data_IF_742023644520
#
_entry.id   IF_742023644520
#
_cell.length_a   1.000
_cell.length_b   1.000
_cell.length_c   1.000
_cell.angle_alpha   90.00
_cell.angle_beta   90.00
_cell.angle_gamma   90.00
#
_symmetry.space_group_name_H-M   'P 1'
#
loop_
_entity.id
_entity.type
_entity.pdbx_description
1 polymer ?
#
# COMPACT_ATOMS: atom_id res chain seq x y z
N UNK A 1 -7.23 -23.77 -4.47
CA UNK A 1 -7.35 -22.61 -5.07
C UNK A 1 -6.51 -21.52 -4.85
N UNK A 2 -5.25 -21.51 -5.68
CA UNK A 2 -4.43 -20.60 -5.51
C UNK A 2 -4.91 -19.24 -5.63
N UNK A 3 -4.72 -18.52 -4.65
CA UNK A 3 -5.11 -16.81 -5.12
C UNK A 3 -3.91 -16.09 -6.00
N UNK A 4 -4.53 -16.18 -7.20
CA UNK A 4 -3.37 -15.07 -7.58
C UNK A 4 -4.09 -13.54 -7.51
N UNK A 5 -3.85 -12.85 -6.61
CA UNK A 5 -4.11 -11.62 -6.32
C UNK A 5 -3.48 -10.65 -7.53
N UNK A 6 -3.73 -9.83 -8.23
CA UNK A 6 -3.46 -8.95 -9.19
C UNK A 6 -2.50 -7.96 -8.72
N UNK A 7 -1.27 -8.34 -9.62
CA UNK A 7 -0.08 -7.79 -9.59
C UNK A 7 -0.26 -6.47 -9.69
N UNK A 8 -1.02 -5.69 -10.18
CA UNK A 8 -1.64 -4.13 -10.03
C UNK A 8 -2.21 -3.81 -9.39
N UNK A 9 -2.30 -4.56 -7.66
CA UNK A 9 -3.15 -4.14 -7.16
C UNK A 9 -2.87 -2.94 -6.05
N UNK A 10 -3.54 -2.27 -5.18
CA UNK A 10 -2.63 -0.93 -4.01
C UNK A 10 -4.19 -1.30 -2.96
N UNK A 11 -3.42 -1.58 -1.95
CA UNK A 11 -3.72 -2.20 -0.86
C UNK A 11 -4.20 -0.86 0.11
N UNK A 12 -5.54 -0.69 0.66
CA UNK A 12 -5.98 0.27 1.39
C UNK A 12 -5.18 0.04 2.73
N UNK A 13 -4.87 1.48 3.59
CA UNK A 13 -4.21 0.92 4.74
C UNK A 13 -4.60 2.42 5.63
N UNK A 14 -4.90 1.95 6.79
CA UNK A 14 -4.59 3.55 7.55
C UNK A 14 -3.14 3.51 8.39
N UNK A 15 -2.91 4.71 8.42
CA UNK A 15 -1.67 4.75 9.35
C UNK A 15 -2.15 5.20 10.25
N UNK A 16 -1.91 4.73 11.39
CA UNK A 16 -2.03 4.91 12.48
C UNK A 16 -1.31 6.04 13.51
N UNK A 17 -1.84 6.82 14.11
CA UNK A 17 -1.90 7.64 15.43
C UNK A 17 0.10 7.71 15.62
N UNK A 18 0.67 6.77 16.08
CA UNK A 18 2.22 6.72 15.83
C UNK A 18 2.55 7.20 14.26
N UNK A 19 2.01 6.70 13.15
CA UNK A 19 2.90 7.02 12.22
C UNK A 19 3.16 5.66 11.21
N UNK A 20 2.46 4.67 11.89
CA UNK A 20 2.83 3.44 11.85
C UNK A 20 1.87 2.69 10.27
N UNK A 21 2.47 1.69 9.85
CA UNK A 21 1.37 0.98 8.70
C UNK A 21 2.83 -0.20 9.36
N UNK A 22 1.29 -1.23 9.31
CA UNK A 22 1.60 -2.73 9.35
C UNK A 22 1.26 -3.20 7.90
N UNK A 23 2.28 -4.54 7.52
CA UNK A 23 2.40 -5.10 6.60
C UNK A 23 3.28 -6.02 6.09
N UNK A 24 2.29 -7.78 6.07
CA UNK A 24 2.78 -8.66 5.83
C UNK A 24 3.65 -8.95 7.31
N UNK A 25 3.07 -8.61 8.57
CA UNK A 25 4.00 -9.06 9.67
C UNK A 25 5.33 -7.99 10.12
N UNK A 26 5.01 -7.42 9.11
CA UNK A 26 6.28 -5.97 9.47
C UNK A 26 5.66 -4.78 10.21
N UNK A 27 6.43 -3.93 10.59
CA UNK A 27 5.83 -2.46 10.93
C UNK A 27 6.81 -1.77 10.10
N UNK A 28 6.43 -0.71 9.48
CA UNK A 28 6.72 0.44 8.24
C UNK A 28 6.54 2.06 8.66
N UNK A 29 7.52 2.79 9.09
CA UNK A 29 7.67 3.99 9.40
C UNK A 29 8.13 4.89 8.71
N UNK A 30 7.78 6.36 8.46
CA UNK A 30 8.62 7.46 7.78
C UNK A 30 7.97 8.63 8.24
N UNK A 31 9.01 9.55 8.23
CA UNK A 31 8.51 10.90 8.57
C UNK A 31 7.58 11.72 8.18
N UNK A 32 7.14 10.95 6.85
CA UNK A 32 6.33 11.33 5.67
C UNK A 32 4.88 10.70 6.48
N UNK A 33 4.67 10.19 6.91
CA UNK A 33 3.73 9.44 7.33
C UNK A 33 2.84 10.14 8.64
N UNK A 34 3.86 11.13 9.79
CA UNK A 34 3.65 11.90 10.29
C UNK A 34 2.37 13.32 10.07
N UNK A 35 2.11 13.69 8.67
CA UNK A 35 1.33 14.52 8.21
C UNK A 35 0.00 13.59 7.78
N UNK A 36 0.01 12.21 7.71
CA UNK A 36 -0.85 11.33 6.63
C UNK A 36 -1.79 10.05 8.17
N UNK A 37 -1.54 10.72 9.54
CA UNK A 37 -2.07 10.19 10.70
C UNK A 37 -3.38 9.58 10.43
N UNK A 38 -3.83 8.76 10.75
CA UNK A 38 -5.31 8.59 10.80
C UNK A 38 -5.91 8.55 8.88
N UNK A 39 -5.28 8.86 8.59
CA UNK A 39 -5.60 8.84 6.91
C UNK A 39 -5.63 7.42 6.47
N UNK A 40 -6.32 6.67 5.50
CA UNK A 40 -5.85 5.79 4.39
C UNK A 40 -5.34 5.72 3.06
N UNK A 41 -3.92 5.51 3.09
CA UNK A 41 -2.89 5.13 2.12
C UNK A 41 -3.08 4.23 1.11
N UNK A 42 -2.51 3.94 -0.19
CA UNK A 42 -2.95 3.17 -0.80
C UNK A 42 -1.27 2.30 -1.37
N UNK A 43 -0.93 1.55 -0.78
CA UNK A 43 0.46 0.61 -0.84
C UNK A 43 0.17 -0.10 -2.19
N UNK A 44 1.15 -0.05 -2.96
CA UNK A 44 1.94 -1.03 -4.18
C UNK A 44 3.34 -1.31 -3.34
N UNK A 45 3.52 -3.09 -3.52
CA UNK A 45 4.50 -3.73 -3.24
C UNK A 45 4.89 -4.53 -4.27
N UNK A 46 6.45 -3.85 -4.91
CA UNK A 46 6.96 -4.73 -5.75
C UNK A 46 7.77 -5.82 -5.46
N UNK A 47 8.17 -6.11 -4.08
CA UNK A 47 8.84 -7.19 -3.58
C UNK A 47 10.16 -6.48 -2.90
N UNK A 48 10.51 -5.50 -2.98
CA UNK A 48 11.48 -4.77 -3.20
C UNK A 48 11.52 -3.75 -1.88
N UNK A 49 10.17 -3.02 -2.67
CA UNK A 49 9.54 -1.74 -2.41
C UNK A 49 8.29 -1.75 -1.83
N UNK A 50 7.44 -0.80 -0.70
CA UNK A 50 6.32 -0.34 -0.33
C UNK A 50 6.36 0.91 -1.09
N UNK A 51 5.58 1.26 -1.56
CA UNK A 51 5.08 2.86 -2.71
C UNK A 51 3.84 2.88 -1.52
N UNK A 52 3.65 4.04 -1.07
CA UNK A 52 2.74 4.72 -0.38
C UNK A 52 2.10 5.56 -0.76
N UNK A 53 0.84 5.44 -0.99
CA UNK A 53 0.13 6.84 -1.91
C UNK A 53 -0.61 7.09 -0.95
N UNK A 54 -1.24 8.69 -1.13
CA UNK A 54 -2.26 9.20 -0.68
C UNK A 54 -3.47 8.93 -2.09
N UNK A 55 -4.71 8.92 -1.87
CA UNK A 55 -5.58 9.18 -2.93
C UNK A 55 -5.93 10.67 -3.18
N UNK A 56 -5.70 11.40 -4.03
CA UNK A 56 -5.66 12.54 -4.18
C UNK A 56 -6.47 13.76 -4.40
N UNK A 57 -7.53 12.90 -5.61
CA UNK A 57 -8.28 13.57 -6.66
C UNK A 57 -9.29 12.33 -6.73
N UNK A 58 -10.49 11.94 -6.90
CA UNK A 58 -11.04 11.31 -7.36
C UNK A 58 -12.33 12.16 -8.35
N UNK A 59 -12.58 11.63 -9.42
CA UNK A 59 -13.91 12.05 -10.24
C UNK A 59 -15.00 11.23 -10.59
N UNK A 60 -15.83 11.79 -9.71
CA UNK A 60 -17.07 10.91 -9.54
C UNK A 60 -18.22 11.05 -10.14
N UNK A 61 -17.91 11.68 -11.35
CA UNK A 61 -18.93 12.33 -12.41
C UNK A 61 -19.79 11.11 -12.99
N UNK A 62 -19.11 10.09 -13.48
CA UNK A 62 -19.81 8.87 -14.19
C UNK A 62 -19.23 7.57 -13.29
N UNK A 63 -20.40 7.73 -12.37
CA UNK A 63 -20.75 6.67 -10.99
C UNK A 63 -20.16 4.90 -11.97
N UNK A 64 -20.19 4.93 -12.82
CA UNK A 64 -19.85 3.57 -13.64
C UNK A 64 -18.69 3.73 -13.84
N UNK A 65 -17.92 4.33 -14.26
CA UNK A 65 -16.26 4.61 -14.58
C UNK A 65 -15.94 5.59 -13.90
N UNK A 66 -15.22 5.40 -12.60
CA UNK A 66 -14.53 6.78 -11.86
C UNK A 66 -12.81 6.69 -11.60
N UNK A 67 -12.65 8.11 -12.24
CA UNK A 67 -10.96 8.10 -12.36
C UNK A 67 -10.58 8.32 -11.20
N UNK A 68 -9.91 7.89 -10.42
CA UNK A 68 -9.06 8.49 -9.62
C UNK A 68 -7.21 8.69 -9.27
N UNK A 69 -6.69 10.01 -8.83
CA UNK A 69 -5.17 9.88 -8.71
C UNK A 69 -5.04 10.14 -7.83
N UNK A 70 -3.88 9.29 -7.93
CA UNK A 70 -2.79 9.51 -6.29
C UNK A 70 -1.62 9.98 -6.83
N UNK A 71 -1.28 10.06 -5.44
CA UNK A 71 0.14 10.94 -5.47
C UNK A 71 0.99 9.97 -4.23
N UNK A 72 2.31 10.02 -4.80
CA UNK A 72 2.94 9.24 -4.12
C UNK A 72 3.34 10.31 -2.93
N UNK A 73 3.38 9.23 -1.49
CA UNK A 73 3.93 9.90 -0.46
C UNK A 73 5.34 9.45 0.07
N UNK A 74 5.82 8.22 0.15
CA UNK A 74 6.65 8.07 0.16
C UNK A 74 6.80 6.55 -0.81
N UNK A 75 8.40 5.76 -0.70
CA UNK A 75 9.16 4.99 -1.23
C UNK A 75 9.63 4.12 0.58
N UNK A 76 9.73 2.57 0.73
CA UNK A 76 10.11 2.23 1.76
C UNK A 76 10.69 1.12 1.36
N UNK A 77 11.88 0.96 1.68
CA UNK A 77 12.62 -0.51 1.44
C UNK A 77 12.26 -1.54 2.38
N UNK A 78 11.41 -2.86 1.84
CA UNK A 78 10.94 -3.96 2.54
C UNK A 78 11.84 -4.27 3.52
N UNK A 79 11.54 -4.99 4.66
CA UNK A 79 12.33 -6.10 5.36
C UNK A 79 12.52 -7.02 4.31
N UNK A 80 13.82 -7.69 4.42
CA UNK A 80 13.99 -8.60 3.37
C UNK A 80 13.37 -9.77 3.96
N UNK A 81 11.78 -10.12 4.00
CA UNK A 81 11.28 -11.50 4.37
C UNK A 81 10.67 -12.09 3.06
N UNK A 82 11.13 -11.69 1.90
CA UNK A 82 10.34 -12.58 0.67
C UNK A 82 9.12 -12.73 0.56
N UNK A 83 8.53 -11.74 1.37
CA UNK A 83 6.67 -11.53 0.95
C UNK A 83 6.51 -10.62 -0.24
N UNK A 84 5.80 -10.80 -0.66
CA UNK A 84 4.98 -9.94 -1.75
C UNK A 84 3.43 -9.78 -2.00
N UNK A 85 2.97 -9.19 -1.80
CA UNK A 85 1.59 -9.02 -2.23
C UNK A 85 0.89 -9.64 -3.66
N UNK A 86 0.02 -10.60 -2.87
CA UNK A 86 -0.39 -11.84 -4.10
C UNK A 86 0.48 -12.70 -4.65
N UNK A 87 1.57 -13.09 -3.73
CA UNK A 87 2.30 -14.29 -3.97
C UNK A 87 2.54 -15.08 -2.76
N UNK A 88 2.06 -16.18 -3.35
CA UNK A 88 1.93 -17.32 -1.85
C UNK A 88 3.60 -17.70 -1.74
N UNK A 89 4.23 -18.18 -0.28
CA UNK A 89 5.39 -18.26 -0.68
C UNK A 89 5.45 -19.24 -0.94
N UNK A 90 6.02 -19.72 -1.66
CA UNK A 90 6.46 -21.22 -1.96
C UNK A 90 7.33 -22.12 -0.89
N UNK A 91 6.22 -22.35 0.28
CA UNK A 91 7.37 -23.46 1.55
C UNK A 91 8.26 -24.19 0.39
N UNK A 92 9.30 -24.06 0.23
CA UNK A 92 10.63 -25.69 0.02
C UNK A 92 10.51 -26.18 0.94
#
# INVERSE_FOLDING_TARGET
MRIERDAMYFEPRVINDAGIIHWYGGCYQDVSFLSHTTETVYIRDDGEYLFVYSLYEDDMKNKQDIHATFKLVCQIKKHNDQSVYGKSRTRR
#
